data_IF_195884270345
#
_entry.id   IF_195884270345
#
_cell.length_a   1.000
_cell.length_b   1.000
_cell.length_c   1.000
_cell.angle_alpha   90.00
_cell.angle_beta   90.00
_cell.angle_gamma   90.00
#
_symmetry.space_group_name_H-M   'P 1'
#
loop_
_entity.id
_entity.type
_entity.pdbx_description
1 polymer ?
#
# COMPACT_ATOMS: atom_id res chain seq x y z
N UNK A 1 0.35 21.04 20.28
CA UNK A 1 1.44 20.41 19.23
C UNK A 1 1.34 19.24 18.69
N UNK A 2 1.07 19.08 17.66
CA UNK A 2 0.99 18.00 16.51
C UNK A 2 1.41 17.15 16.07
N UNK A 3 0.99 15.87 16.16
CA UNK A 3 1.79 14.56 16.37
C UNK A 3 2.03 14.42 14.87
N UNK A 4 3.12 13.68 14.31
CA UNK A 4 3.17 12.94 12.71
C UNK A 4 2.42 11.75 12.80
N UNK A 5 1.57 10.37 12.40
CA UNK A 5 1.40 9.57 12.09
C UNK A 5 1.07 9.19 11.02
N UNK A 6 1.32 8.04 11.15
CA UNK A 6 1.80 7.12 9.68
C UNK A 6 2.63 8.13 8.29
N UNK A 7 4.08 8.87 8.30
CA UNK A 7 4.29 10.01 7.55
C UNK A 7 5.57 8.87 6.98
N UNK A 8 5.46 8.72 5.76
CA UNK A 8 6.51 8.54 5.05
C UNK A 8 8.14 8.63 5.77
N UNK A 9 9.37 8.43 5.55
CA UNK A 9 10.52 8.46 5.54
C UNK A 9 11.32 8.47 4.70
N UNK A 10 12.40 8.77 4.26
CA UNK A 10 14.03 8.44 3.46
C UNK A 10 13.49 6.32 3.50
N UNK A 11 14.24 6.05 2.11
CA UNK A 11 13.53 4.25 2.45
C UNK A 11 12.51 3.81 3.05
N UNK A 12 11.32 4.22 2.24
CA UNK A 12 9.96 3.99 3.23
C UNK A 12 9.71 3.86 4.48
N UNK A 13 10.61 4.10 5.40
CA UNK A 13 10.05 4.00 6.75
C UNK A 13 9.24 5.08 7.45
N UNK A 14 8.42 4.11 8.86
CA UNK A 14 7.75 5.15 9.43
C UNK A 14 7.84 5.83 9.70
N UNK A 15 7.29 7.26 9.92
CA UNK A 15 7.50 8.00 11.06
C UNK A 15 6.01 7.99 11.75
N UNK A 16 6.31 7.26 13.17
CA UNK A 16 4.52 7.05 13.85
C UNK A 16 5.12 7.71 14.93
N UNK A 17 4.71 9.05 15.48
CA UNK A 17 5.04 9.50 16.65
C UNK A 17 4.16 9.48 17.66
N UNK A 18 4.68 8.77 18.98
CA UNK A 18 3.69 8.28 19.94
C UNK A 18 4.17 9.03 21.15
N UNK A 19 2.80 9.76 21.90
CA UNK A 19 3.13 10.46 22.98
C UNK A 19 3.56 9.63 24.14
N UNK A 20 4.56 10.11 25.23
CA UNK A 20 5.24 9.57 26.07
C UNK A 20 4.68 10.01 27.57
N UNK A 21 4.02 11.13 27.07
CA UNK A 21 3.26 11.72 28.66
C UNK A 21 1.01 12.21 28.49
N UNK A 22 0.83 11.52 29.75
CA UNK A 22 -0.83 11.19 29.48
C UNK A 22 -1.46 12.88 29.96
N UNK A 23 -2.90 12.36 29.67
CA UNK A 23 -3.34 14.03 30.16
C UNK A 23 -3.16 14.38 31.48
N UNK A 24 -3.31 15.47 31.97
CA UNK A 24 -3.10 15.82 33.29
C UNK A 24 -1.24 16.00 33.76
N UNK A 25 -0.72 15.49 33.22
CA UNK A 25 1.28 15.32 33.65
C UNK A 25 1.08 17.21 33.91
N UNK A 26 2.21 17.05 34.58
CA UNK A 26 2.69 18.65 34.71
C UNK A 26 3.92 18.36 33.79
N UNK A 27 4.48 18.97 33.14
CA UNK A 27 5.60 18.97 32.15
C UNK A 27 6.34 20.69 32.24
N UNK A 28 7.88 20.27 32.29
CA UNK A 28 8.61 21.32 32.21
C UNK A 28 8.91 21.97 30.44
N UNK A 29 9.74 23.00 30.92
CA UNK A 29 10.53 23.43 29.55
C UNK A 29 11.86 22.40 29.12
N UNK A 30 11.58 21.80 28.15
CA UNK A 30 12.70 21.09 27.73
C UNK A 30 12.19 19.77 27.53
N UNK A 31 11.12 19.14 27.70
CA UNK A 31 11.05 17.69 28.13
C UNK A 31 10.33 16.94 27.32
N UNK A 32 10.36 15.68 27.03
CA UNK A 32 10.03 15.21 25.60
C UNK A 32 9.03 14.76 25.95
N UNK A 33 7.78 15.58 25.05
CA UNK A 33 6.94 14.83 24.94
C UNK A 33 6.45 13.76 24.28
N UNK A 34 7.11 13.28 22.88
CA UNK A 34 6.60 12.15 22.22
C UNK A 34 7.97 11.62 21.64
N UNK A 35 7.68 10.04 21.64
CA UNK A 35 8.85 9.30 20.87
C UNK A 35 8.52 9.28 19.49
N UNK A 36 9.53 8.90 18.66
CA UNK A 36 9.36 8.46 17.24
C UNK A 36 9.61 7.32 16.82
N UNK A 37 10.28 6.67 15.35
CA UNK A 37 9.86 5.72 14.87
C UNK A 37 11.40 4.86 15.32
N UNK A 38 12.53 5.96 15.91
CA UNK A 38 13.60 5.69 16.49
C UNK A 38 14.38 5.83 17.41
N UNK A 39 13.20 6.22 18.57
CA UNK A 39 13.38 6.54 19.97
C UNK A 39 13.09 6.00 20.78
N UNK A 40 13.70 5.68 21.92
CA UNK A 40 13.05 5.50 23.02
C UNK A 40 13.17 6.35 24.51
N UNK A 41 12.31 7.12 25.14
CA UNK A 41 12.40 8.21 25.74
C UNK A 41 13.30 9.07 25.16
N UNK A 42 13.41 9.51 24.52
CA UNK A 42 14.11 10.90 23.77
C UNK A 42 15.49 10.07 23.17
N UNK A 43 16.08 9.10 23.52
CA UNK A 43 16.71 8.77 23.25
C UNK A 43 17.31 8.00 21.99
N UNK A 44 18.23 8.06 21.17
CA UNK A 44 18.30 6.54 19.69
C UNK A 44 17.82 5.42 20.55
N UNK A 45 17.19 4.84 19.54
CA UNK A 45 16.92 3.31 19.70
C UNK A 45 16.70 2.60 18.27
N UNK A 46 17.97 1.99 17.30
CA UNK A 46 17.42 1.84 16.60
C UNK A 46 17.52 0.11 16.59
N UNK A 47 17.17 -0.83 17.40
CA UNK A 47 17.05 -2.08 17.55
C UNK A 47 17.73 -2.45 19.07
N UNK A 48 17.55 -3.86 18.77
CA UNK A 48 17.30 -4.35 20.32
C UNK A 48 19.06 -5.20 20.69
N UNK A 49 19.48 -4.98 21.57
CA UNK A 49 20.59 -5.92 22.06
C UNK A 49 19.93 -7.27 22.10
N UNK A 50 20.83 -8.10 21.83
CA UNK A 50 20.62 -9.82 21.48
C UNK A 50 21.27 -10.65 21.83
N UNK A 51 21.04 -11.95 22.10
CA UNK A 51 22.23 -12.89 23.21
C UNK A 51 22.30 -13.71 22.11
N UNK A 52 23.90 -13.46 21.52
CA UNK A 52 24.10 -14.01 19.94
C UNK A 52 25.48 -15.24 20.54
N UNK A 53 25.19 -15.85 19.81
CA UNK A 53 26.49 -17.21 19.76
C UNK A 53 26.94 -17.53 18.62
N UNK A 54 28.32 -17.75 18.24
CA UNK A 54 29.05 -17.54 17.22
C UNK A 54 29.23 -18.57 17.34
N UNK A 55 28.56 -19.86 16.50
CA UNK A 55 29.19 -21.10 16.10
C UNK A 55 28.61 -21.54 14.67
N UNK A 56 29.48 -22.49 14.55
CA UNK A 56 28.59 -23.06 13.23
C UNK A 56 27.27 -24.25 13.60
N UNK A 57 26.34 -23.60 12.64
CA UNK A 57 24.89 -24.63 13.50
C UNK A 57 23.85 -24.83 12.06
N UNK A 58 24.39 -26.67 12.17
CA UNK A 58 23.97 -27.85 11.11
C UNK A 58 24.15 -26.88 9.84
N UNK A 59 25.06 -26.45 9.61
CA UNK A 59 25.25 -25.41 7.96
C UNK A 59 24.48 -24.68 7.96
N UNK A 60 23.33 -24.40 8.59
CA UNK A 60 21.86 -23.51 8.53
C UNK A 60 22.42 -22.11 8.40
N UNK A 61 23.37 -21.46 8.96
CA UNK A 61 23.97 -20.01 9.39
C UNK A 61 25.76 -20.13 8.39
N UNK A 62 25.24 -20.79 6.98
CA UNK A 62 26.48 -20.69 6.15
C UNK A 62 26.29 -19.46 5.17
N UNK A 63 27.59 -18.75 5.14
CA UNK A 63 27.91 -17.55 4.43
C UNK A 63 27.18 -16.91 5.58
N UNK A 64 26.51 -15.67 4.95
CA UNK A 64 26.16 -14.62 5.50
C UNK A 64 24.42 -14.75 6.57
N UNK A 65 23.98 -16.09 6.30
CA UNK A 65 22.73 -16.43 6.83
C UNK A 65 23.01 -16.57 8.62
N UNK A 66 22.14 -16.26 9.10
CA UNK A 66 21.61 -16.06 10.23
C UNK A 66 20.44 -17.08 10.72
N UNK A 67 20.54 -17.90 12.23
CA UNK A 67 19.58 -18.66 12.11
C UNK A 67 18.89 -17.96 14.04
N UNK A 68 17.79 -17.69 13.87
CA UNK A 68 17.32 -16.81 14.56
C UNK A 68 16.15 -17.58 15.39
N UNK A 69 15.38 -17.07 16.66
CA UNK A 69 14.93 -17.61 17.57
C UNK A 69 13.47 -17.43 17.16
N UNK A 70 12.30 -17.76 16.97
CA UNK A 70 10.95 -17.97 17.01
C UNK A 70 10.13 -17.00 17.74
N UNK A 71 11.00 -16.67 18.74
CA UNK A 71 10.34 -16.09 20.45
C UNK A 71 10.88 -14.44 19.29
N UNK A 72 11.76 -13.92 18.67
CA UNK A 72 11.98 -12.72 17.77
C UNK A 72 10.81 -12.46 17.04
N UNK A 73 10.16 -13.55 16.38
CA UNK A 73 8.85 -12.50 15.45
C UNK A 73 7.61 -13.06 16.61
N UNK A 74 8.06 -13.83 17.42
CA UNK A 74 6.49 -13.43 18.69
C UNK A 74 6.34 -12.46 19.19
N UNK A 75 7.71 -11.83 19.87
CA UNK A 75 7.72 -10.73 20.27
C UNK A 75 7.74 -9.46 19.64
N UNK A 76 7.46 -9.50 18.11
CA UNK A 76 7.87 -8.41 17.23
C UNK A 76 9.00 -7.67 17.51
N UNK A 77 10.52 -8.18 17.21
CA UNK A 77 11.34 -7.52 18.12
C UNK A 77 11.81 -7.58 16.01
N UNK A 78 12.49 -5.95 15.74
CA UNK A 78 13.30 -6.08 15.11
C UNK A 78 12.12 -5.70 13.56
N UNK A 79 10.92 -5.77 13.96
CA UNK A 79 9.74 -5.56 13.40
C UNK A 79 10.03 -4.46 12.63
N UNK A 80 9.91 -3.56 11.05
CA UNK A 80 9.69 -2.85 10.95
C UNK A 80 8.58 -2.35 9.74
N UNK A 81 8.05 -0.50 10.39
CA UNK A 81 6.86 -0.69 9.16
C UNK A 81 7.51 -0.27 7.91
N UNK A 82 6.81 -0.44 6.96
CA UNK A 82 7.02 0.97 5.75
C UNK A 82 5.93 1.03 4.99
N UNK A 83 5.96 2.60 4.38
CA UNK A 83 4.90 2.94 3.75
C UNK A 83 5.06 3.50 2.36
N UNK A 84 5.02 2.96 1.46
CA UNK A 84 4.69 2.84 0.14
C UNK A 84 3.53 3.81 -0.39
N UNK A 85 3.57 4.71 -1.37
CA UNK A 85 2.82 5.58 -1.97
C UNK A 85 2.81 4.92 -3.65
N UNK A 86 1.60 4.70 -4.03
CA UNK A 86 1.49 4.51 -5.34
C UNK A 86 0.86 5.78 -5.85
N UNK A 87 0.96 6.34 -6.81
CA UNK A 87 0.17 7.57 -7.96
C UNK A 87 -0.24 6.77 -9.09
N UNK A 88 -1.24 7.42 -9.40
CA UNK A 88 -1.99 6.65 -11.14
C UNK A 88 -2.24 8.22 -11.41
N UNK A 89 -2.36 9.09 -12.77
CA UNK A 89 -2.98 9.73 -13.10
C UNK A 89 -4.03 9.40 -14.28
N UNK A 90 -4.85 10.34 -14.91
CA UNK A 90 -5.60 10.21 -16.25
C UNK A 90 -5.01 11.34 -16.82
N UNK A 91 -5.03 10.18 -18.60
CA UNK A 91 -3.97 11.15 -19.22
C UNK A 91 -5.05 11.01 -20.58
N UNK A 92 -5.12 12.01 -21.24
CA UNK A 92 -5.83 12.14 -22.47
C UNK A 92 -5.00 11.22 -23.80
N UNK A 93 -5.69 10.71 -23.99
CA UNK A 93 -5.30 9.90 -25.13
C UNK A 93 -6.11 9.95 -26.77
N UNK A 94 -5.33 9.78 -27.99
CA UNK A 94 -5.63 10.23 -29.17
C UNK A 94 -6.95 9.36 -29.24
N UNK A 95 -7.52 8.41 -28.75
CA UNK A 95 -9.13 7.59 -28.29
C UNK A 95 -9.75 8.26 -27.50
N UNK A 96 -9.25 8.96 -26.83
CA UNK A 96 -10.15 9.50 -25.77
C UNK A 96 -9.62 9.74 -24.80
N UNK A 97 -10.18 10.25 -23.39
CA UNK A 97 -9.54 10.50 -22.11
C UNK A 97 -9.95 9.14 -21.24
N UNK A 98 -8.70 9.13 -20.32
CA UNK A 98 -9.20 7.86 -19.03
C UNK A 98 -10.09 7.99 -18.34
N UNK A 99 -10.31 7.70 -17.37
CA UNK A 99 -11.43 7.50 -16.53
C UNK A 99 -11.23 6.54 -15.34
N UNK A 100 -11.37 7.11 -14.14
CA UNK A 100 -11.46 6.44 -12.86
C UNK A 100 -12.79 5.94 -12.92
N UNK A 101 -13.04 4.85 -12.68
CA UNK A 101 -14.48 4.37 -12.02
C UNK A 101 -14.30 2.62 -11.46
N UNK A 102 -14.97 2.31 -10.87
CA UNK A 102 -15.59 1.30 -10.21
C UNK A 102 -16.04 -0.06 -11.25
N UNK A 103 -16.30 0.51 -12.45
CA UNK A 103 -17.03 -0.24 -13.56
C UNK A 103 -16.09 -0.75 -14.48
N UNK A 104 -15.15 -1.78 -14.18
CA UNK A 104 -13.79 -2.58 -15.10
C UNK A 104 -14.32 -3.53 -15.88
N UNK A 105 -14.37 -3.49 -17.30
CA UNK A 105 -14.51 -4.87 -17.69
C UNK A 105 -13.97 -5.95 -17.57
N UNK A 106 -14.36 -7.32 -17.81
CA UNK A 106 -14.11 -8.05 -17.23
C UNK A 106 -13.70 -8.88 -15.70
N UNK A 107 -13.65 -8.11 -14.99
CA UNK A 107 -13.84 -7.95 -13.23
C UNK A 107 -14.62 -8.28 -12.41
N UNK A 108 -14.81 -9.65 -11.45
CA UNK A 108 -15.98 -9.71 -10.82
C UNK A 108 -16.23 -8.56 -9.82
N UNK A 109 -17.53 -8.85 -9.10
CA UNK A 109 -18.28 -8.39 -8.34
C UNK A 109 -16.83 -8.47 -6.65
N UNK A 110 -16.41 -9.67 -6.38
CA UNK A 110 -15.56 -9.45 -5.48
C UNK A 110 -14.48 -9.15 -5.73
N UNK A 111 -13.61 -8.65 -6.58
CA UNK A 111 -12.57 -7.80 -7.13
C UNK A 111 -13.16 -6.78 -6.46
N UNK A 112 -13.66 -6.12 -7.14
CA UNK A 112 -14.48 -4.65 -6.67
C UNK A 112 -15.22 -4.67 -5.52
N UNK A 113 -15.07 -5.34 -4.77
CA UNK A 113 -16.32 -4.97 -3.17
C UNK A 113 -15.00 -3.57 -2.17
N UNK A 114 -13.94 -3.92 -2.54
CA UNK A 114 -12.90 -3.30 -1.95
C UNK A 114 -12.97 -2.09 -2.67
N UNK A 115 -13.51 -1.34 -3.06
CA UNK A 115 -13.25 -0.26 -4.01
C UNK A 115 -14.32 0.70 -3.73
N UNK A 116 -14.48 2.06 -3.48
CA UNK A 116 -16.01 3.03 -3.73
C UNK A 116 -16.48 3.07 -5.24
N UNK A 117 -17.18 3.83 -5.00
CA UNK A 117 -18.20 4.15 -5.97
C UNK A 117 -17.46 5.00 -7.33
N UNK A 118 -16.23 5.63 -6.89
CA UNK A 118 -15.12 6.08 -7.99
C UNK A 118 -14.15 5.33 -8.20
N UNK A 119 -13.73 4.07 -7.90
CA UNK A 119 -13.09 3.39 -8.08
C UNK A 119 -11.71 3.30 -7.12
N UNK A 120 -12.11 3.55 -5.85
CA UNK A 120 -10.74 4.10 -5.39
C UNK A 120 -10.88 3.01 -4.29
N UNK A 121 -9.83 2.12 -3.82
CA UNK A 121 -9.46 1.40 -2.52
C UNK A 121 -10.28 2.18 -1.32
N UNK A 122 -10.84 1.55 -0.47
CA UNK A 122 -11.33 2.46 0.93
C UNK A 122 -10.02 2.38 2.10
N UNK A 123 -9.90 3.59 2.70
CA UNK A 123 -9.32 3.63 4.11
C UNK A 123 -9.06 2.38 4.95
N UNK A 124 -8.31 2.13 5.30
CA UNK A 124 -8.24 0.66 6.25
C UNK A 124 -8.47 -0.60 5.64
N UNK A 125 -8.73 -0.93 4.54
CA UNK A 125 -8.53 -1.94 3.47
C UNK A 125 -7.16 -2.89 3.51
N UNK A 126 -7.47 -4.12 4.12
CA UNK A 126 -6.59 -5.10 3.96
C UNK A 126 -6.26 -4.91 2.54
N UNK A 127 -5.23 -4.88 1.61
CA UNK A 127 -5.03 -5.17 0.58
C UNK A 127 -3.94 -6.55 0.47
N UNK A 128 -3.96 -7.26 -0.76
CA UNK A 128 -3.12 -8.15 -1.17
C UNK A 128 -2.49 -8.80 -2.57
N UNK A 129 -1.72 -8.92 -3.31
CA UNK A 129 -1.09 -9.10 -4.37
C UNK A 129 -2.54 -9.44 -5.42
N UNK A 130 -2.19 -8.39 -6.53
CA UNK A 130 -3.50 -8.71 -7.63
C UNK A 130 -4.49 -8.19 -7.05
N UNK A 131 -5.10 -7.31 -5.90
CA UNK A 131 -6.39 -6.32 -5.33
C UNK A 131 -6.29 -5.25 -6.10
N UNK A 132 -7.22 -4.87 -6.50
CA UNK A 132 -7.04 -3.60 -7.14
C UNK A 132 -6.93 -2.31 -6.12
N UNK A 133 -6.58 -1.28 -6.65
CA UNK A 133 -6.15 -0.22 -5.61
C UNK A 133 -7.01 1.07 -6.29
N UNK A 134 -6.84 0.85 -7.34
CA UNK A 134 -7.61 2.52 -8.54
C UNK A 134 -7.82 2.07 -9.74
N UNK A 135 -9.46 1.66 -9.66
CA UNK A 135 -10.29 1.11 -11.29
C UNK A 135 -9.86 2.29 -11.64
N UNK A 136 -9.27 2.13 -13.39
CA UNK A 136 -8.76 3.11 -14.33
C UNK A 136 -9.16 2.11 -15.85
N UNK A 137 -10.29 2.63 -16.59
CA UNK A 137 -10.17 2.28 -18.06
C UNK A 137 -9.63 3.57 -19.20
N UNK A 138 -9.27 2.65 -19.88
CA UNK A 138 -8.95 3.05 -20.98
C UNK A 138 -9.62 3.26 -22.42
N UNK A 139 -9.63 4.17 -23.11
CA UNK A 139 -10.70 3.91 -24.42
C UNK A 139 -9.61 3.00 -25.43
N UNK A 140 -10.47 1.55 -26.34
CA UNK A 140 -10.02 1.13 -26.98
C UNK A 140 -9.91 1.64 -28.79
N UNK A 141 -8.61 1.55 -29.03
CA UNK A 141 -9.14 1.32 -31.00
C UNK A 141 -9.94 0.62 -31.61
N UNK A 142 -10.88 0.90 -32.44
CA UNK A 142 -11.46 -0.25 -33.14
C UNK A 142 -10.82 -0.98 -33.40
N UNK A 143 -9.77 -1.15 -33.89
CA UNK A 143 -8.90 -2.44 -34.44
C UNK A 143 -8.94 -3.26 -33.65
N UNK A 144 -9.00 -3.44 -32.08
CA UNK A 144 -8.12 -4.28 -30.93
C UNK A 144 -9.46 -4.91 -30.75
N UNK A 145 -10.39 -4.77 -31.30
CA UNK A 145 -11.24 -5.63 -30.71
C UNK A 145 -11.68 -7.15 -31.24
N UNK A 146 -11.53 -8.02 -30.18
CA UNK A 146 -11.65 -9.65 -31.14
C UNK A 146 -12.68 -10.08 -31.82
N UNK A 147 -12.62 -11.01 -32.88
CA UNK A 147 -13.40 -11.56 -33.97
C UNK A 147 -15.13 -11.13 -33.19
N UNK A 148 -14.93 -11.80 -31.80
CA UNK A 148 -16.12 -11.93 -30.77
C UNK A 148 -16.95 -10.77 -30.48
N UNK A 149 -16.17 -9.56 -30.16
CA UNK A 149 -16.61 -8.69 -29.56
C UNK A 149 -17.07 -7.93 -30.62
N UNK A 150 -16.38 -8.08 -32.13
CA UNK A 150 -17.05 -7.01 -33.14
C UNK A 150 -18.25 -7.81 -33.48
N UNK A 151 -18.66 -9.01 -33.05
CA UNK A 151 -19.91 -9.90 -33.58
C UNK A 151 -20.99 -9.53 -32.51
N UNK A 152 -20.61 -9.06 -31.29
CA UNK A 152 -21.19 -8.72 -30.28
C UNK A 152 -21.81 -7.45 -30.73
N UNK A 153 -21.04 -6.45 -31.41
CA UNK A 153 -21.20 -5.04 -31.20
C UNK A 153 -22.19 -5.12 -32.93
N UNK A 154 -22.02 -5.96 -33.56
CA UNK A 154 -22.79 -5.74 -35.00
C UNK A 154 -24.25 -6.27 -34.03
N UNK A 155 -24.55 -7.41 -33.57
CA UNK A 155 -25.39 -7.89 -33.16
C UNK A 155 -26.40 -7.17 -31.76
N UNK A 156 -25.61 -6.09 -30.91
CA UNK A 156 -26.39 -5.36 -29.09
C UNK A 156 -26.35 -4.18 -29.65
N UNK A 157 -25.87 -3.70 -30.64
CA UNK A 157 -25.21 -2.64 -30.74
C UNK A 157 -23.74 -2.49 -29.60
N UNK A 158 -24.10 -0.95 -28.63
CA UNK A 158 -22.98 -0.67 -28.21
C UNK A 158 -22.73 -1.17 -26.71
N UNK A 159 -22.74 -2.74 -27.05
CA UNK A 159 -23.04 -3.88 -25.92
C UNK A 159 -21.38 -4.22 -25.65
N UNK A 160 -20.41 -3.88 -26.55
CA UNK A 160 -19.13 -4.33 -26.39
C UNK A 160 -18.34 -3.28 -25.50
N UNK A 161 -17.69 -2.99 -24.39
CA UNK A 161 -16.89 -1.98 -24.03
C UNK A 161 -15.91 -1.66 -24.68
N UNK A 162 -16.05 0.31 -24.75
CA UNK A 162 -14.98 0.73 -25.79
C UNK A 162 -13.95 0.62 -24.93
N UNK A 163 -13.44 0.21 -24.03
CA UNK A 163 -12.62 0.72 -22.93
C UNK A 163 -11.90 -0.69 -22.88
N UNK A 164 -10.37 -0.84 -22.23
CA UNK A 164 -9.83 -1.88 -21.60
C UNK A 164 -9.30 -1.47 -20.27
N UNK A 165 -8.97 -2.67 -19.28
CA UNK A 165 -8.96 -2.25 -17.82
C UNK A 165 -7.01 -1.90 -17.87
N UNK A 166 -7.07 -0.58 -17.11
CA UNK A 166 -5.64 -0.16 -16.72
C UNK A 166 -5.61 0.40 -15.38
N UNK A 167 -6.33 -0.38 -14.92
CA UNK A 167 -6.32 -0.79 -13.41
C UNK A 167 -5.15 -0.18 -12.43
N UNK A 168 -4.87 0.30 -11.58
CA UNK A 168 -3.64 -0.16 -10.61
C UNK A 168 -3.89 -0.77 -9.67
N UNK A 169 -2.80 -1.78 -10.10
CA UNK A 169 -3.45 -3.14 -9.04
C UNK A 169 -2.03 -3.40 -8.07
N UNK A 170 -2.40 -3.70 -6.70
CA UNK A 170 -1.15 -4.55 -5.79
C UNK A 170 -0.35 -5.39 -6.29
N UNK A 171 1.25 -5.17 -6.27
CA UNK A 171 2.11 -5.33 -7.04
C UNK A 171 2.29 -7.13 -6.11
N UNK A 172 2.77 -8.47 -6.69
CA UNK A 172 3.41 -9.10 -6.27
C UNK A 172 4.01 -9.22 -4.93
N UNK A 173 4.34 -9.98 -3.98
CA UNK A 173 4.99 -9.87 -2.90
C UNK A 173 4.72 -8.99 -1.97
N UNK A 174 3.66 -8.12 -1.97
CA UNK A 174 3.46 -6.94 -1.31
C UNK A 174 1.68 -6.82 -0.67
N UNK A 175 1.99 -6.71 0.70
CA UNK A 175 0.70 -7.18 1.16
C UNK A 175 0.65 -5.58 2.32
N UNK A 176 -0.45 -5.24 2.71
CA UNK A 176 -0.91 -3.99 3.65
C UNK A 176 -2.00 -3.60 3.55
N UNK A 177 -2.12 -2.49 4.75
CA UNK A 177 -3.14 -1.41 5.31
C UNK A 177 -3.47 0.07 4.09
N UNK A 178 -4.61 -0.13 4.05
CA UNK A 178 -4.30 1.54 2.95
C UNK A 178 -4.82 2.59 4.36
N UNK A 179 -3.55 3.07 4.32
CA UNK A 179 -3.29 4.14 5.22
C UNK A 179 -4.55 5.45 4.73
N UNK A 180 -4.09 6.16 3.86
CA UNK A 180 -4.76 7.18 3.65
C UNK A 180 -5.06 6.90 1.57
N UNK A 181 -5.64 8.02 1.15
CA UNK A 181 -6.35 8.18 -0.54
C UNK A 181 -6.42 9.62 -0.78
N UNK A 182 -5.60 10.28 -1.16
CA UNK A 182 -5.69 11.43 -2.15
C UNK A 182 -6.14 11.20 -3.29
N UNK A 183 -6.72 12.62 -3.77
CA UNK A 183 -7.76 12.62 -5.08
C UNK A 183 -7.29 14.58 -5.30
N UNK A 184 -6.81 14.21 -6.77
CA UNK A 184 -6.33 15.73 -7.22
C UNK A 184 -7.13 15.94 -8.33
N UNK A 185 -7.99 16.90 -7.97
CA UNK A 185 -8.67 17.27 -9.49
C UNK A 185 -7.99 18.92 -10.04
N UNK A 186 -7.84 18.81 -11.10
CA UNK A 186 -7.90 20.40 -11.71
C UNK A 186 -9.20 21.15 -12.30
#
# INVERSE_FOLDING_TARGET
YNFRKFDGLNERTCLNQMPIVNLGDKVTKGQILADGGGTTNGELSLGKNMLVAFMPYHGCNFEDAIVVNERLLKDDRYTSIHIEEFKVEIRETKLGKEEFTREIPGRSDEALRNLDEHGFVKVGTLVRPADILVGKVTPKNKSELTPEEKLLHAIFGRAGEDVRDDSLVMKPGISGVIVDVKRFQR
#
